data_IF_713985386307
#
_entry.id   IF_713985386307
#
_cell.length_a   1.000
_cell.length_b   1.000
_cell.length_c   1.000
_cell.angle_alpha   90.00
_cell.angle_beta   90.00
_cell.angle_gamma   90.00
#
_symmetry.space_group_name_H-M   'P 1'
#
loop_
_entity.id
_entity.type
_entity.pdbx_description
1 polymer ?
#
# COMPACT_ATOMS: atom_id res chain seq x y z
N UNK A 1 -13.34 -14.42 -22.97
CA UNK A 1 -12.81 -14.20 -21.28
C UNK A 1 -13.67 -12.59 -21.24
N UNK A 2 -14.37 -12.53 -20.33
CA UNK A 2 -15.28 -11.15 -19.69
C UNK A 2 -14.52 -11.03 -18.65
N UNK A 3 -14.25 -9.76 -18.37
CA UNK A 3 -14.24 -8.77 -17.11
C UNK A 3 -15.45 -8.48 -16.53
N UNK A 4 -15.78 -9.31 -14.83
CA UNK A 4 -16.60 -9.01 -13.84
C UNK A 4 -16.78 -7.81 -13.44
N UNK A 5 -17.62 -7.23 -13.04
CA UNK A 5 -17.26 -5.63 -12.53
C UNK A 5 -18.08 -5.25 -11.52
N UNK A 6 -17.97 -5.30 -9.74
CA UNK A 6 -18.78 -5.37 -8.97
C UNK A 6 -18.42 -4.27 -8.10
N UNK A 7 -19.38 -3.15 -7.49
CA UNK A 7 -19.40 -2.44 -6.84
C UNK A 7 -20.38 -2.56 -5.60
N UNK A 8 -19.39 -2.04 -4.10
CA UNK A 8 -19.94 -2.21 -2.76
C UNK A 8 -21.36 -1.31 -2.79
N UNK A 9 -22.47 -1.86 -1.69
CA UNK A 9 -23.21 -0.72 -1.67
C UNK A 9 -22.90 0.36 -0.89
N UNK A 10 -21.69 0.24 0.08
CA UNK A 10 -21.54 1.21 1.27
C UNK A 10 -19.69 1.20 0.90
N UNK A 11 -19.44 2.86 0.78
CA UNK A 11 -18.12 3.21 0.88
C UNK A 11 -17.16 2.65 2.08
N UNK A 12 -16.05 2.58 1.46
CA UNK A 12 -15.27 1.75 2.61
C UNK A 12 -14.30 3.33 3.24
N UNK A 13 -13.61 3.94 2.42
CA UNK A 13 -13.10 5.09 2.09
C UNK A 13 -14.05 6.51 2.23
N UNK A 14 -13.91 7.68 3.38
CA UNK A 14 -14.72 8.39 3.04
C UNK A 14 -14.03 8.97 1.86
N UNK A 15 -13.05 9.61 1.45
CA UNK A 15 -12.35 10.41 0.62
C UNK A 15 -11.75 9.56 -0.56
N UNK A 16 -11.15 10.34 -1.49
CA UNK A 16 -10.39 9.65 -2.78
C UNK A 16 -9.56 8.44 -2.47
N UNK A 17 -9.54 6.90 -3.18
CA UNK A 17 -8.57 6.30 -3.22
C UNK A 17 -7.50 6.59 -3.92
N UNK A 18 -6.49 7.04 -3.71
CA UNK A 18 -5.13 7.52 -4.55
C UNK A 18 -4.50 6.21 -5.11
N UNK A 19 -4.14 5.13 -4.51
CA UNK A 19 -3.54 3.87 -4.50
C UNK A 19 -3.96 2.52 -3.91
N UNK A 20 -3.70 1.70 -4.91
CA UNK A 20 -4.31 0.25 -4.39
C UNK A 20 -2.94 -0.82 -4.71
N UNK A 21 -3.11 -2.00 -4.23
CA UNK A 21 -1.90 -3.28 -4.02
C UNK A 21 -2.18 -3.87 -3.70
N UNK A 22 -2.26 -5.26 -4.59
CA UNK A 22 -2.11 -6.41 -3.98
C UNK A 22 -1.00 -6.89 -3.65
N UNK A 23 -0.97 -7.90 -2.60
CA UNK A 23 -0.01 -9.05 -2.19
C UNK A 23 -0.26 -10.42 -2.56
N UNK A 24 -1.29 -11.26 -2.42
CA UNK A 24 -1.95 -11.68 -3.28
C UNK A 24 -2.56 -12.01 -4.13
N UNK A 25 -3.04 -12.95 -4.67
CA UNK A 25 -4.72 -13.18 -5.66
C UNK A 25 -5.89 -12.87 -4.73
N UNK A 26 -5.78 -12.75 -3.89
CA UNK A 26 -6.94 -12.79 -2.50
C UNK A 26 -7.02 -11.46 -1.83
N UNK A 27 -5.58 -11.09 -1.48
CA UNK A 27 -6.00 -10.28 -0.64
C UNK A 27 -5.29 -8.51 -1.13
N UNK A 28 -5.92 -7.54 -1.10
CA UNK A 28 -5.40 -6.07 -1.61
C UNK A 28 -5.53 -5.55 -0.36
N UNK A 29 -4.68 -3.90 -0.35
CA UNK A 29 -4.91 -2.83 0.43
C UNK A 29 -5.01 -1.45 -0.51
N UNK A 30 -5.61 -0.82 0.11
CA UNK A 30 -6.18 0.27 -0.34
C UNK A 30 -5.51 1.60 0.59
N UNK A 31 -5.21 2.86 -0.24
CA UNK A 31 -4.69 4.03 1.10
C UNK A 31 -5.39 5.01 -0.02
N UNK A 32 -6.53 6.16 1.01
CA UNK A 32 -7.01 7.34 0.48
C UNK A 32 -6.60 8.12 1.38
N UNK A 33 -7.28 9.61 1.22
CA UNK A 33 -7.36 11.05 1.56
C UNK A 33 -7.75 11.15 2.84
N UNK A 34 -8.54 10.06 3.18
CA UNK A 34 -8.97 9.69 4.22
C UNK A 34 -7.87 9.65 5.48
N UNK A 35 -6.46 9.46 5.20
CA UNK A 35 -5.14 9.18 5.76
C UNK A 35 -5.62 7.31 6.46
N UNK A 36 -6.40 6.56 5.62
CA UNK A 36 -6.46 4.87 5.98
C UNK A 36 -5.94 4.00 5.15
N UNK A 37 -5.34 3.61 5.45
CA UNK A 37 -4.94 1.84 5.12
C UNK A 37 -6.01 0.64 4.89
N UNK A 38 -6.69 0.38 4.56
CA UNK A 38 -7.61 -0.26 4.41
C UNK A 38 -7.11 -1.81 3.67
N UNK A 39 -7.41 -3.05 4.22
CA UNK A 39 -6.93 -4.70 3.68
C UNK A 39 -8.34 -4.46 3.24
N UNK A 40 -8.46 -5.95 2.31
CA UNK A 40 -9.50 -6.40 1.60
C UNK A 40 -9.00 -8.26 1.52
N UNK A 41 -10.26 -8.44 1.76
CA UNK A 41 -9.99 -10.32 1.68
C UNK A 41 -10.92 -10.22 0.66
N UNK A 42 -10.77 -10.61 -0.26
CA UNK A 42 -11.35 -10.90 -1.47
C UNK A 42 -12.54 -12.56 -1.56
N UNK A 43 -11.71 -13.34 -0.96
CA UNK A 43 -12.50 -14.58 -0.71
C UNK A 43 -13.30 -14.59 0.01
N UNK A 44 -13.53 -13.82 1.18
CA UNK A 44 -14.33 -13.95 2.48
C UNK A 44 -15.25 -12.13 2.24
N UNK A 45 -14.79 -11.30 1.46
CA UNK A 45 -15.48 -10.14 1.59
C UNK A 45 -15.22 -9.29 2.74
N UNK A 46 -14.50 -9.43 3.57
CA UNK A 46 -13.74 -8.89 5.11
C UNK A 46 -13.05 -7.69 4.39
N UNK A 47 -12.98 -6.46 4.88
CA UNK A 47 -12.36 -4.78 5.14
C UNK A 47 -12.20 -4.60 6.35
N UNK A 48 -10.58 -4.40 6.70
CA UNK A 48 -10.36 -4.32 7.87
C UNK A 48 -9.39 -2.64 7.35
N UNK A 49 -9.34 -1.91 8.41
CA UNK A 49 -8.29 -1.03 9.06
C UNK A 49 -7.20 -1.18 9.69
N UNK A 50 -5.89 -1.34 8.69
CA UNK A 50 -4.72 -1.72 9.00
C UNK A 50 -4.28 -0.33 10.00
N UNK A 51 -4.34 0.56 9.82
CA UNK A 51 -3.62 1.85 10.33
C UNK A 51 -4.55 3.29 9.77
N UNK A 52 -4.37 4.11 10.41
CA UNK A 52 -4.84 5.40 10.99
C UNK A 52 -3.36 6.28 10.32
N UNK A 53 -2.75 6.70 9.33
CA UNK A 53 -2.11 7.78 9.36
C UNK A 53 -2.33 8.88 9.83
N UNK A 54 -1.11 9.90 9.83
CA UNK A 54 -1.11 11.02 10.15
C UNK A 54 -1.45 11.88 9.50
N UNK A 55 -2.74 12.78 9.68
CA UNK A 55 -3.79 13.49 9.06
C UNK A 55 -2.53 14.85 7.92
N UNK A 56 -1.39 14.52 8.26
CA UNK A 56 -0.16 15.50 7.61
C UNK A 56 0.07 14.46 6.27
N UNK A 57 -0.19 13.31 6.12
CA UNK A 57 0.52 12.59 5.16
C UNK A 57 -0.39 12.02 4.18
N UNK A 58 -0.56 12.75 2.99
CA UNK A 58 -1.64 12.14 1.96
C UNK A 58 -1.04 11.36 1.18
N UNK A 59 -1.52 9.86 0.57
CA UNK A 59 -0.87 9.00 0.38
C UNK A 59 -1.02 9.12 -1.09
N UNK A 60 0.07 9.07 -2.06
CA UNK A 60 -0.23 9.02 -4.14
C UNK A 60 0.08 7.78 -4.33
N UNK A 61 0.82 6.89 -4.03
CA UNK A 61 1.61 5.82 -4.57
C UNK A 61 2.22 4.57 -3.63
N UNK A 62 2.02 3.40 -3.42
CA UNK A 62 2.26 2.26 -3.33
C UNK A 62 2.84 1.44 -3.48
N UNK A 63 4.10 0.44 -3.43
CA UNK A 63 4.76 -0.30 -4.21
C UNK A 63 5.02 -1.57 -2.86
N UNK A 64 4.67 -2.69 -2.68
CA UNK A 64 4.56 -3.83 -2.17
C UNK A 64 6.47 -4.29 -2.42
N UNK A 65 7.25 -4.54 -1.35
CA UNK A 65 8.63 -5.32 -0.96
C UNK A 65 8.74 -6.40 -2.30
N UNK A 66 8.61 -6.57 -3.40
CA UNK A 66 8.84 -7.92 -4.22
C UNK A 66 9.28 -9.28 -3.49
N UNK A 67 8.38 -9.65 -3.90
CA UNK A 67 8.28 -11.29 -3.41
C UNK A 67 9.23 -12.17 -4.71
N UNK A 68 10.53 -12.63 -3.78
CA UNK A 68 11.71 -13.69 -4.24
C UNK A 68 10.77 -14.59 -4.98
N UNK A 69 11.08 -15.15 -6.32
CA UNK A 69 10.48 -16.54 -6.84
C UNK A 69 11.38 -17.66 -6.52
N UNK A 70 12.38 -17.49 -5.54
CA UNK A 70 13.59 -18.04 -5.48
C UNK A 70 13.30 -18.80 -3.74
N UNK A 71 13.88 -20.55 -3.91
CA UNK A 71 13.96 -21.40 -2.38
C UNK A 71 14.54 -21.22 -1.65
N UNK A 72 14.93 -19.86 -0.98
CA UNK A 72 15.35 -19.18 0.15
C UNK A 72 14.19 -18.51 1.08
N UNK A 73 13.66 -19.37 1.75
CA UNK A 73 13.10 -18.77 2.83
C UNK A 73 13.98 -17.88 3.69
N UNK A 74 14.37 -16.54 3.04
CA UNK A 74 15.00 -15.48 4.09
C UNK A 74 13.30 -14.94 4.58
N UNK A 75 13.20 -14.73 5.67
CA UNK A 75 12.06 -13.73 6.31
C UNK A 75 11.51 -12.45 5.35
N UNK A 76 11.01 -12.03 4.82
CA UNK A 76 11.15 -11.89 3.40
C UNK A 76 10.07 -10.30 4.13
N UNK A 77 10.67 -9.52 3.81
CA UNK A 77 10.20 -8.02 4.73
C UNK A 77 8.50 -8.17 3.91
N UNK A 78 7.70 -8.27 4.67
CA UNK A 78 6.05 -7.72 4.58
C UNK A 78 5.94 -6.48 4.90
N UNK A 79 6.56 -5.64 3.85
CA UNK A 79 6.53 -4.29 3.55
C UNK A 79 5.93 -3.58 2.51
N UNK A 80 6.03 -2.61 2.45
CA UNK A 80 5.56 -1.55 1.11
C UNK A 80 6.05 -0.32 1.59
N UNK A 81 6.73 0.42 0.42
CA UNK A 81 6.86 2.06 0.37
C UNK A 81 5.09 2.95 -0.08
N UNK A 82 4.91 3.83 0.98
CA UNK A 82 3.86 4.21 0.43
C UNK A 82 4.71 6.27 0.16
N UNK A 83 4.47 6.59 -0.99
CA UNK A 83 4.77 7.68 -1.40
C UNK A 83 3.57 9.03 -1.12
N UNK A 84 4.19 10.39 -0.19
CA UNK A 84 3.36 11.34 -0.29
C UNK A 84 3.40 12.66 -0.68
N UNK A 85 2.53 13.61 -0.69
CA UNK A 85 2.53 14.71 -1.09
C UNK A 85 3.33 15.54 -0.33
N UNK A 86 3.74 15.36 0.51
CA UNK A 86 4.37 16.28 1.62
C UNK A 86 6.31 16.04 1.01
N UNK A 87 6.26 15.32 0.02
CA UNK A 87 8.01 14.95 -0.49
C UNK A 87 8.53 13.97 0.25
N UNK A 88 7.97 12.79 1.19
CA UNK A 88 8.31 11.72 2.03
C UNK A 88 8.02 10.31 1.36
N UNK A 89 8.51 9.85 1.81
CA UNK A 89 7.99 8.54 1.50
C UNK A 89 8.56 7.76 2.85
N UNK A 90 7.29 6.39 2.88
CA UNK A 90 7.60 5.69 4.24
C UNK A 90 7.40 4.55 4.20
N UNK A 91 8.58 3.68 4.98
CA UNK A 91 8.19 2.50 4.51
C UNK A 91 6.92 1.61 6.31
N UNK A 92 6.18 0.91 5.14
CA UNK A 92 4.98 0.49 6.60
C UNK A 92 5.09 -1.17 5.91
N UNK A 93 5.14 -1.73 7.36
CA UNK A 93 5.10 -3.27 7.46
C UNK A 93 3.48 -3.32 6.61
N UNK A 94 3.10 -4.72 6.95
CA UNK A 94 1.78 -5.55 6.00
C UNK A 94 0.61 -5.10 7.54
N UNK A 95 1.42 -5.33 8.49
CA UNK A 95 0.39 -4.52 9.75
C UNK A 95 0.49 -3.42 9.97
N UNK A 96 0.97 -2.43 9.32
CA UNK A 96 0.16 -1.10 9.44
C UNK A 96 1.68 -0.12 10.02
N UNK A 97 2.49 -1.01 10.74
CA UNK A 97 3.69 0.30 11.22
C UNK A 97 4.36 0.73 10.54
N UNK A 98 4.55 1.96 10.54
CA UNK A 98 5.55 2.76 9.60
C UNK A 98 7.18 2.31 10.06
N UNK A 99 7.61 1.99 9.70
CA UNK A 99 9.28 1.65 10.06
C UNK A 99 9.73 2.65 9.46
N UNK A 100 9.95 3.02 8.50
CA UNK A 100 11.12 4.73 8.17
C UNK A 100 10.19 5.69 7.40
N UNK A 101 10.65 6.86 7.86
CA UNK A 101 9.76 7.99 6.89
C UNK A 101 10.81 8.67 6.23
N UNK A 102 11.31 9.09 4.92
CA UNK A 102 12.33 9.74 4.17
C UNK A 102 12.02 10.85 3.62
N UNK A 103 12.57 11.89 3.88
CA UNK A 103 12.51 13.40 2.72
C UNK A 103 13.36 12.93 1.48
N UNK A 104 12.59 12.77 0.63
CA UNK A 104 13.04 12.48 -0.95
C UNK A 104 12.73 13.72 -1.42
N UNK A 105 12.15 14.42 -1.62
CA UNK A 105 12.03 15.55 -2.70
C UNK A 105 11.26 16.70 -1.97
N UNK A 106 11.72 17.61 -2.52
CA UNK A 106 10.80 18.91 -2.47
C UNK A 106 9.45 19.23 -3.48
N UNK A 107 8.65 18.64 -2.75
CA UNK A 107 7.17 18.75 -2.79
C UNK A 107 7.17 17.06 -3.20
N UNK A 108 5.76 17.22 -3.85
CA UNK A 108 4.99 15.43 -4.12
C UNK A 108 5.52 14.51 -4.58
N UNK A 109 5.98 13.02 -3.70
CA UNK A 109 6.78 11.92 -4.03
C UNK A 109 5.52 11.15 -5.01
N UNK A 110 5.12 11.19 -6.41
CA UNK A 110 4.39 10.62 -7.53
C UNK A 110 4.44 9.18 -7.30
N UNK A 111 5.80 8.16 -7.37
CA UNK A 111 6.06 7.42 -8.00
C UNK A 111 6.86 6.58 -6.48
N UNK A 112 6.90 5.26 -6.53
CA UNK A 112 7.78 4.93 -5.79
C UNK A 112 7.91 3.35 -6.11
N UNK A 113 9.14 2.77 -6.42
CA UNK A 113 9.18 0.99 -7.00
C UNK A 113 10.69 0.72 -6.85
N UNK A 114 10.36 -0.81 -5.64
CA UNK A 114 11.44 -1.40 -5.37
C UNK A 114 11.81 -1.93 -7.13
N UNK A 115 12.96 -2.11 -7.11
CA UNK A 115 13.51 -3.18 -7.84
C UNK A 115 13.16 -4.58 -7.59
N UNK A 116 13.10 -5.17 -8.88
CA UNK A 116 12.85 -6.73 -8.41
C UNK A 116 13.70 -7.61 -7.62
N UNK A 117 14.64 -6.92 -7.30
CA UNK A 117 15.69 -7.92 -6.04
C UNK A 117 15.23 -7.28 -4.50
N UNK A 118 14.50 -6.24 -4.58
CA UNK A 118 14.33 -5.60 -3.51
C UNK A 118 15.42 -4.90 -3.42
N UNK A 119 16.59 -4.83 -3.36
CA UNK A 119 17.84 -4.31 -3.10
C UNK A 119 18.14 -2.47 -3.18
N UNK A 120 16.89 -2.21 -4.14
CA UNK A 120 16.74 -0.63 -4.67
C UNK A 120 15.12 -0.51 -4.22
N UNK A 121 15.47 1.11 -3.94
CA UNK A 121 13.54 1.68 -3.84
C UNK A 121 13.53 3.11 -4.83
#
# INVERSE_FOLDING_TARGET
MRLKISLLKEPKHQELVSCVGWTTAEELYSCSDDHQIVKWNLLTSETTQIVKLPDDIYPIDFHWFPKSLGVKKQTQAESFVLTSSDGKFHLISKLGRVEKSVEAHCGAVLAGRWNYEGTAL
#
